data_IF_009230263784
#
_entry.id   IF_009230263784
#
_cell.length_a   1.000
_cell.length_b   1.000
_cell.length_c   1.000
_cell.angle_alpha   90.00
_cell.angle_beta   90.00
_cell.angle_gamma   90.00
#
_symmetry.space_group_name_H-M   'P 1'
#
loop_
_entity.id
_entity.type
_entity.pdbx_description
1 polymer ?
#
# COMPACT_ATOMS: atom_id res chain seq x y z
N UNK A 1 -6.41 -18.63 -2.42
CA UNK A 1 -7.43 -17.32 -1.32
C UNK A 1 -8.17 -17.48 -0.54
N UNK A 2 -8.50 -18.81 0.15
CA UNK A 2 -9.23 -19.37 1.38
C UNK A 2 -8.88 -18.34 2.48
N UNK A 3 -7.22 -18.07 2.51
CA UNK A 3 -6.55 -17.54 3.70
C UNK A 3 -6.77 -16.12 4.35
N UNK A 4 -7.07 -15.54 2.84
CA UNK A 4 -7.30 -14.35 2.56
C UNK A 4 -8.62 -13.79 2.54
N UNK A 5 -9.62 -14.39 2.36
CA UNK A 5 -10.93 -14.26 2.39
C UNK A 5 -11.73 -13.59 3.31
N UNK A 6 -11.30 -13.86 4.53
CA UNK A 6 -11.88 -13.14 5.92
C UNK A 6 -11.27 -11.55 5.62
N UNK A 7 -10.31 -11.25 5.08
CA UNK A 7 -9.63 -9.89 4.97
C UNK A 7 -9.95 -9.02 3.47
N UNK A 8 -10.93 -9.38 2.77
CA UNK A 8 -11.14 -8.98 2.01
C UNK A 8 -12.61 -7.46 2.79
N UNK A 9 -11.75 -5.96 2.35
CA UNK A 9 -12.24 -5.10 2.43
C UNK A 9 -12.59 -3.85 1.52
N UNK A 10 -13.39 -3.06 1.59
CA UNK A 10 -13.62 -2.18 0.51
C UNK A 10 -12.37 -1.16 0.93
N UNK A 11 -11.64 -0.49 -0.61
CA UNK A 11 -10.67 0.57 -0.69
C UNK A 11 -11.01 1.63 -0.08
N UNK A 12 -12.35 2.48 -0.33
CA UNK A 12 -12.23 3.36 0.38
C UNK A 12 -12.59 3.60 1.90
N UNK A 13 -12.78 2.45 2.50
CA UNK A 13 -12.87 2.34 3.65
C UNK A 13 -11.61 2.23 4.47
N UNK A 14 -10.62 1.42 3.94
CA UNK A 14 -9.09 1.37 4.06
C UNK A 14 -8.53 2.35 4.31
N UNK A 15 -8.81 3.35 3.46
CA UNK A 15 -8.54 3.97 3.16
C UNK A 15 -8.41 5.35 4.03
N UNK A 16 -10.06 5.69 4.14
CA UNK A 16 -10.26 6.63 5.52
C UNK A 16 -9.37 6.20 6.71
N UNK A 17 -9.35 4.89 6.87
CA UNK A 17 -9.03 4.49 8.47
C UNK A 17 -7.46 4.83 8.35
N UNK A 18 -6.96 5.14 7.20
CA UNK A 18 -5.64 4.89 6.87
C UNK A 18 -5.30 6.68 6.98
N UNK A 19 -6.02 7.30 6.64
CA UNK A 19 -6.37 9.10 7.38
C UNK A 19 -6.50 9.69 5.88
N UNK A 20 -6.77 9.14 4.81
CA UNK A 20 -7.64 9.57 3.90
C UNK A 20 -8.73 10.63 4.07
N UNK A 21 -8.88 11.86 3.30
CA UNK A 21 -10.21 12.82 3.32
C UNK A 21 -10.99 12.18 3.25
N UNK A 22 -12.36 12.17 3.85
CA UNK A 22 -13.47 11.69 3.55
C UNK A 22 -14.06 11.69 2.21
N UNK A 23 -13.76 12.74 1.53
CA UNK A 23 -13.66 13.30 0.12
C UNK A 23 -12.80 12.69 -1.15
N UNK A 24 -12.84 11.25 -0.57
CA UNK A 24 -11.95 10.40 -1.89
C UNK A 24 -12.78 10.25 -3.04
N UNK A 25 -11.76 10.72 -4.10
CA UNK A 25 -12.44 10.47 -5.38
C UNK A 25 -12.98 9.37 -5.54
N UNK A 26 -14.86 9.88 -6.73
CA UNK A 26 -15.81 8.30 -6.75
C UNK A 26 -15.09 7.79 -7.55
N UNK A 27 -14.76 6.17 -7.03
CA UNK A 27 -14.63 5.14 -8.31
C UNK A 27 -15.90 4.47 -8.47
N UNK A 28 -16.08 4.74 -9.80
CA UNK A 28 -17.58 4.43 -10.22
C UNK A 28 -17.33 2.71 -10.21
N UNK A 29 -16.70 1.71 -9.41
CA UNK A 29 -16.62 0.59 -8.88
C UNK A 29 -16.25 0.64 -7.85
N UNK A 30 -16.95 -0.46 -6.76
CA UNK A 30 -16.79 -1.14 -5.48
C UNK A 30 -14.98 -2.01 -6.04
N UNK A 31 -14.53 -1.50 -5.11
CA UNK A 31 -12.91 -2.46 -4.93
C UNK A 31 -12.83 -2.87 -4.06
N UNK A 32 -12.32 -4.35 -4.27
CA UNK A 32 -12.02 -4.90 -2.76
C UNK A 32 -10.67 -5.07 -2.68
N UNK A 33 -10.28 -4.89 -1.68
CA UNK A 33 -8.82 -5.04 -1.35
C UNK A 33 -8.34 -5.95 -0.26
N UNK A 34 -7.28 -6.47 0.17
CA UNK A 34 -6.84 -7.40 1.16
C UNK A 34 -6.15 -6.47 2.43
N UNK A 35 -6.77 -6.13 3.54
CA UNK A 35 -6.51 -6.14 4.66
C UNK A 35 -5.10 -6.82 4.96
N UNK A 36 -4.00 -6.37 4.82
CA UNK A 36 -3.01 -7.06 4.78
C UNK A 36 -2.58 -6.95 6.86
N UNK A 37 -2.46 -5.35 7.36
CA UNK A 37 -2.18 -5.19 8.42
C UNK A 37 -2.85 -5.74 10.00
N UNK A 38 -4.33 -5.97 9.13
CA UNK A 38 -5.34 -6.43 9.91
C UNK A 38 -5.62 -8.47 9.87
N UNK A 39 -4.78 -8.74 8.99
CA UNK A 39 -4.83 -10.35 8.81
C UNK A 39 -3.28 -10.38 10.02
N UNK A 40 -2.31 -9.73 9.60
CA UNK A 40 -1.13 -9.86 10.69
C UNK A 40 -0.93 -9.75 11.58
N UNK A 41 -2.34 -9.07 12.14
CA UNK A 41 -2.17 -8.37 13.42
C UNK A 41 -3.22 -10.01 14.23
N UNK A 42 -3.57 -10.51 13.47
CA UNK A 42 -4.46 -12.13 13.86
C UNK A 42 -3.81 -12.95 13.50
N UNK A 43 -2.65 -13.13 12.82
CA UNK A 43 -1.63 -13.75 12.77
C UNK A 43 -0.97 -14.22 14.10
N UNK A 44 -0.42 -12.52 14.21
CA UNK A 44 0.89 -12.57 15.53
C UNK A 44 -0.21 -13.06 16.24
N UNK A 45 -1.67 -12.50 16.74
CA UNK A 45 -2.36 -13.45 18.02
C UNK A 45 -2.50 -14.81 18.00
N UNK A 46 -2.81 -15.65 16.69
CA UNK A 46 -2.97 -17.22 16.92
C UNK A 46 -1.24 -17.45 16.35
N UNK A 47 -0.81 -17.21 16.73
CA UNK A 47 0.95 -17.26 16.95
C UNK A 47 2.01 -16.95 17.67
N UNK A 48 1.23 -16.26 18.53
CA UNK A 48 1.73 -15.15 20.30
C UNK A 48 3.08 -15.36 19.86
N UNK A 49 3.03 -14.20 18.86
CA UNK A 49 4.41 -13.27 18.50
C UNK A 49 4.38 -12.00 18.49
N UNK A 50 4.85 -11.62 17.97
CA UNK A 50 5.36 -9.90 18.50
C UNK A 50 4.82 -9.91 16.48
N UNK A 51 3.99 -8.36 16.66
CA UNK A 51 3.50 -7.51 15.04
C UNK A 51 4.82 -7.65 13.68
N UNK A 52 4.51 -8.19 13.00
CA UNK A 52 5.40 -7.86 11.87
C UNK A 52 4.89 -6.22 11.42
N UNK A 53 6.34 -5.66 10.56
CA UNK A 53 5.54 -4.65 10.34
C UNK A 53 5.16 -5.05 8.34
N UNK A 54 3.65 -4.74 7.97
CA UNK A 54 3.72 -4.69 6.93
C UNK A 54 3.00 -3.98 5.74
N UNK A 55 3.06 -4.20 4.55
CA UNK A 55 2.55 -3.27 3.46
C UNK A 55 0.87 -3.11 3.68
N UNK A 56 0.20 -1.67 3.75
CA UNK A 56 -1.29 -2.06 4.86
C UNK A 56 -2.30 -2.71 3.85
N UNK A 57 -2.31 -2.88 2.43
CA UNK A 57 -2.71 -3.29 1.44
C UNK A 57 -2.55 -4.32 0.26
N UNK A 58 -3.17 -5.03 -0.27
CA UNK A 58 -2.91 -5.79 -1.45
C UNK A 58 -4.07 -5.53 -2.42
N UNK A 59 -4.16 -5.14 -3.90
CA UNK A 59 -4.85 -4.94 -4.51
C UNK A 59 -4.68 -5.63 -5.59
N UNK A 60 -5.91 -6.43 -6.44
CA UNK A 60 -5.72 -7.25 -7.46
C UNK A 60 -5.86 -6.63 -8.82
N UNK A 61 -5.04 -6.57 -9.68
CA UNK A 61 -4.90 -5.64 -10.82
C UNK A 61 -5.41 -6.60 -12.17
N UNK A 62 -6.22 -6.12 -13.04
CA UNK A 62 -6.79 -6.39 -14.40
C UNK A 62 -6.07 -7.54 -14.78
N UNK A 63 -4.73 -7.30 -15.34
CA UNK A 63 -3.64 -8.32 -15.45
C UNK A 63 -3.42 -9.47 -14.30
N UNK A 64 -4.06 -9.51 -13.76
CA UNK A 64 -4.01 -10.68 -13.00
C UNK A 64 -2.38 -10.98 -11.95
N UNK A 65 -2.19 -9.52 -11.65
CA UNK A 65 -0.97 -9.35 -10.84
C UNK A 65 -1.34 -8.58 -8.94
N UNK A 66 -0.40 -9.22 -8.54
CA UNK A 66 -1.05 -8.35 -6.96
C UNK A 66 -0.09 -7.15 -6.82
N UNK A 67 -0.68 -5.78 -6.60
CA UNK A 67 0.05 -4.55 -6.22
C UNK A 67 0.02 -4.48 -4.95
N UNK A 68 1.01 -4.27 -4.16
CA UNK A 68 1.44 -3.94 -2.92
C UNK A 68 1.28 -2.43 -2.65
N UNK A 69 0.75 -2.01 -1.58
CA UNK A 69 0.52 -0.63 -1.62
C UNK A 69 0.48 -0.36 0.05
N UNK A 70 0.98 1.04 0.62
CA UNK A 70 1.14 1.67 1.37
C UNK A 70 0.90 3.24 1.85
N UNK A 71 -0.72 3.56 3.06
CA UNK A 71 -1.07 4.52 2.72
C UNK A 71 -0.97 5.34 3.24
N UNK A 72 0.40 6.64 2.98
CA UNK A 72 0.92 7.61 3.96
C UNK A 72 0.28 9.00 4.17
N UNK A 73 -1.24 9.14 4.46
CA UNK A 73 -1.53 10.10 4.11
C UNK A 73 -1.73 10.96 5.65
N UNK A 74 -1.11 10.01 6.65
CA UNK A 74 -0.71 11.28 7.74
C UNK A 74 0.74 11.68 7.90
N UNK A 75 1.72 11.40 7.23
CA UNK A 75 2.81 11.60 7.24
C UNK A 75 3.30 12.67 6.34
N UNK A 76 4.18 13.31 7.26
CA UNK A 76 4.46 14.67 6.76
C UNK A 76 6.31 14.41 5.94
N UNK A 77 6.34 15.68 5.09
CA UNK A 77 7.21 15.73 4.22
C UNK A 77 8.81 15.52 4.80
N UNK A 78 8.97 16.07 5.74
CA UNK A 78 9.88 16.30 6.82
C UNK A 78 10.73 14.85 7.24
N UNK A 79 9.31 14.03 7.43
CA UNK A 79 9.34 12.84 8.03
C UNK A 79 10.31 11.84 6.81
N UNK A 80 9.96 12.04 5.66
CA UNK A 80 10.38 11.28 4.37
C UNK A 80 11.98 11.12 4.43
N UNK A 81 12.74 10.29 4.74
CA UNK A 81 14.37 10.01 5.31
C UNK A 81 14.80 8.65 4.86
N UNK A 82 15.68 8.04 4.76
CA UNK A 82 16.84 7.02 4.38
C UNK A 82 16.02 6.06 5.24
N UNK A 83 15.65 6.40 6.71
CA UNK A 83 14.60 5.44 7.43
C UNK A 83 13.49 4.77 7.08
N UNK A 84 12.57 5.98 6.80
CA UNK A 84 11.35 5.98 6.39
C UNK A 84 11.25 4.91 4.96
N UNK A 85 12.32 4.89 3.74
CA UNK A 85 12.38 4.02 2.84
C UNK A 85 12.98 3.13 3.26
N UNK A 86 13.72 2.65 4.48
CA UNK A 86 14.31 1.28 4.94
C UNK A 86 13.19 0.38 5.29
N UNK A 87 12.17 1.47 5.78
CA UNK A 87 11.36 0.74 6.52
C UNK A 87 9.66 0.22 5.61
N UNK A 88 9.77 1.21 4.38
CA UNK A 88 9.17 0.25 3.36
C UNK A 88 9.63 -0.50 2.70
N UNK A 89 10.97 -0.72 2.39
CA UNK A 89 11.23 -2.05 1.93
C UNK A 89 11.44 -3.51 3.01
N UNK A 90 11.77 -3.15 4.33
CA UNK A 90 11.13 -4.11 5.44
C UNK A 90 10.31 -4.59 5.02
N UNK A 91 8.64 -3.45 5.09
CA UNK A 91 7.62 -4.33 5.20
C UNK A 91 7.09 -4.84 3.66
N UNK A 92 7.70 -4.37 2.37
CA UNK A 92 7.80 -5.48 1.00
C UNK A 92 8.38 -6.54 1.68
N UNK A 93 9.59 -6.61 2.26
CA UNK A 93 10.58 -7.82 1.95
C UNK A 93 9.65 -9.13 2.71
N UNK A 94 8.85 -8.74 4.17
CA UNK A 94 7.93 -9.20 4.67
C UNK A 94 6.51 -9.58 4.07
N UNK A 95 6.19 -8.81 2.93
CA UNK A 95 4.96 -8.42 2.82
C UNK A 95 4.60 -9.69 1.32
N UNK A 96 5.79 -9.48 0.66
CA UNK A 96 5.88 -10.17 -0.70
C UNK A 96 5.74 -11.59 -0.59
N UNK A 97 6.62 -12.26 -0.22
CA UNK A 97 6.32 -13.90 0.17
C UNK A 97 4.95 -14.32 0.71
N UNK A 98 4.29 -14.05 1.60
CA UNK A 98 2.85 -13.98 1.55
C UNK A 98 1.79 -14.19 0.59
N UNK A 99 2.36 -13.42 -0.52
CA UNK A 99 1.17 -13.37 -1.65
C UNK A 99 1.76 -14.09 -2.51
N UNK A 100 3.27 -13.93 -3.21
CA UNK A 100 4.19 -14.74 -4.40
C UNK A 100 3.43 -15.79 -4.73
N UNK A 101 3.39 -17.09 -3.48
CA UNK A 101 2.40 -18.46 -3.82
C UNK A 101 1.50 -18.74 -4.69
N UNK A 102 0.88 -17.34 -4.83
CA UNK A 102 -0.77 -17.34 -5.23
C UNK A 102 -0.76 -16.55 -6.87
N UNK A 103 -0.14 -15.28 -7.05
CA UNK A 103 0.03 -14.69 -8.02
C UNK A 103 1.20 -14.26 -7.98
N UNK A 104 1.34 -13.32 -9.54
CA UNK A 104 2.55 -12.61 -9.69
C UNK A 104 2.79 -11.27 -8.89
N UNK A 105 3.73 -10.83 -7.77
CA UNK A 105 3.63 -9.27 -7.78
C UNK A 105 4.08 -8.40 -8.77
N UNK A 106 3.21 -7.12 -8.45
CA UNK A 106 3.86 -6.37 -9.67
C UNK A 106 4.96 -5.37 -9.32
N UNK A 107 5.75 -5.23 -9.97
CA UNK A 107 7.34 -4.51 -10.20
C UNK A 107 7.32 -3.23 -9.19
N UNK A 108 6.47 -2.47 -8.91
CA UNK A 108 6.32 -1.42 -8.07
C UNK A 108 6.00 -1.05 -6.94
N UNK A 109 5.99 -1.20 -5.74
CA UNK A 109 5.41 -0.71 -4.52
C UNK A 109 4.79 0.75 -4.48
N UNK A 110 3.16 0.75 -4.03
CA UNK A 110 2.86 1.71 -4.18
C UNK A 110 3.10 2.63 -3.08
N UNK A 111 3.40 4.03 -3.29
CA UNK A 111 2.89 4.80 -1.67
C UNK A 111 1.78 5.77 -1.92
N UNK A 112 0.85 6.43 -1.04
CA UNK A 112 -0.08 6.93 -1.72
C UNK A 112 -0.20 8.31 -0.41
N UNK A 113 -0.50 8.86 -1.09
CA UNK A 113 -0.46 10.50 -0.43
C UNK A 113 -1.19 11.16 -0.39
N UNK A 114 -1.27 12.81 -0.09
CA UNK A 114 -2.22 13.41 -0.02
C UNK A 114 -1.94 14.10 -1.46
N UNK A 115 -2.95 13.96 -2.15
CA UNK A 115 -2.93 15.18 -3.27
C UNK A 115 -2.00 16.47 -3.27
N UNK A 116 -2.81 17.22 -2.35
CA UNK A 116 -1.48 18.49 -2.31
C UNK A 116 -0.25 18.40 -1.73
N UNK A 117 0.58 17.25 -1.18
CA UNK A 117 1.49 16.91 -1.21
C UNK A 117 2.45 16.03 -2.09
N UNK A 118 1.66 15.43 -2.87
CA UNK A 118 2.07 14.15 -3.69
C UNK A 118 3.26 14.57 -4.84
N UNK A 119 3.89 15.44 -5.24
CA UNK A 119 4.42 16.04 -5.99
C UNK A 119 5.82 16.36 -5.00
N UNK A 120 5.52 17.11 -4.21
CA UNK A 120 6.85 17.09 -2.79
C UNK A 120 7.55 15.66 -2.43
N UNK A 121 6.77 14.71 -1.77
CA UNK A 121 7.10 13.08 -1.71
C UNK A 121 7.58 12.63 -2.91
N UNK A 122 6.96 12.39 -4.08
CA UNK A 122 7.52 11.93 -5.06
C UNK A 122 9.09 12.46 -5.15
N UNK A 123 8.87 14.27 -5.23
CA UNK A 123 10.58 14.30 -5.57
C UNK A 123 11.56 14.44 -4.88
N UNK A 124 10.98 14.11 -3.57
CA UNK A 124 11.54 14.05 -2.04
C UNK A 124 12.11 12.13 -2.08
N UNK A 125 11.28 11.23 -2.30
CA UNK A 125 11.37 9.59 -2.38
C UNK A 125 13.11 9.79 -3.36
N UNK A 126 12.39 10.22 -4.67
CA UNK A 126 13.16 9.85 -5.74
C UNK A 126 14.73 10.48 -5.71
N UNK A 127 14.89 11.47 -4.78
CA UNK A 127 16.05 11.92 -4.79
C UNK A 127 16.45 11.07 -3.41
N UNK A 128 15.99 10.68 -2.31
CA UNK A 128 16.82 9.51 -1.39
C UNK A 128 16.95 8.12 -2.27
N UNK A 129 16.01 7.97 -3.76
CA UNK A 129 16.25 6.45 -3.97
C UNK A 129 17.09 6.51 -5.20
N UNK A 130 17.88 8.02 -5.91
CA UNK A 130 19.02 7.94 -6.69
C UNK A 130 18.82 7.62 -7.83
N UNK A 131 17.25 8.43 -7.87
CA UNK A 131 16.43 7.91 -9.25
C UNK A 131 16.05 7.12 -9.49
N UNK A 132 16.47 5.46 -9.05
CA UNK A 132 15.87 4.07 -9.10
C UNK A 132 15.37 3.92 -8.31
N UNK A 133 14.20 4.24 -8.89
CA UNK A 133 12.62 3.39 -8.24
C UNK A 133 11.87 2.24 -8.32
N UNK A 134 11.58 1.51 -7.64
CA UNK A 134 10.97 0.43 -7.38
C UNK A 134 9.79 0.63 -6.55
N UNK A 135 9.87 2.11 -6.17
CA UNK A 135 8.53 2.56 -5.36
C UNK A 135 7.99 3.86 -6.03
N UNK A 136 6.70 3.67 -6.34
CA UNK A 136 5.82 4.73 -7.18
C UNK A 136 5.31 5.33 -6.13
N UNK A 137 5.36 6.83 -6.17
CA UNK A 137 4.79 8.20 -5.29
C UNK A 137 2.98 8.85 -6.07
N UNK A 138 2.03 8.31 -5.57
CA UNK A 138 0.94 8.43 -6.19
C UNK A 138 -0.25 9.24 -5.43
N UNK A 139 -1.30 9.61 -5.55
CA UNK A 139 -2.23 10.14 -4.74
C UNK A 139 -3.47 9.22 -5.37
N UNK A 140 -4.59 9.37 -4.51
CA UNK A 140 -5.35 8.77 -4.96
C UNK A 140 -6.35 8.21 -6.55
N UNK A 141 -6.21 9.68 -6.93
CA UNK A 141 -6.71 9.97 -8.18
C UNK A 141 -5.93 8.93 -9.29
N UNK A 142 -4.62 9.53 -9.14
CA UNK A 142 -3.91 8.73 -10.14
C UNK A 142 -3.75 6.88 -9.91
N UNK A 143 -3.69 7.14 -8.75
CA UNK A 143 -3.96 5.37 -8.36
C UNK A 143 -5.16 4.58 -9.11
N UNK A 144 -6.38 5.27 -9.19
CA UNK A 144 -7.86 4.95 -9.60
C UNK A 144 -7.44 5.19 -11.18
N UNK A 145 -7.27 5.98 -12.16
CA UNK A 145 -6.38 6.68 -13.34
C UNK A 145 -5.39 5.02 -13.35
N UNK A 146 -4.96 4.54 -12.88
CA UNK A 146 -3.59 3.29 -13.28
C UNK A 146 -4.04 2.55 -13.32
N UNK A 147 -4.35 1.84 -11.76
CA UNK A 147 -4.72 0.54 -11.80
C UNK A 147 -5.73 -0.15 -11.71
N UNK A 148 -7.13 1.00 -11.67
CA UNK A 148 -8.10 0.66 -11.43
C UNK A 148 -9.35 0.47 -12.68
N UNK A 149 -9.17 1.45 -13.20
CA UNK A 149 -10.05 2.09 -14.38
C UNK A 149 -9.70 1.19 -15.65
#
# INVERSE_FOLDING_TARGET
MKQFSAFYVSLTDLLIREGASKKIPDCKRSILVIDVDRWEIEQAKKQRRCLNSTMDFVALLNNKRMLLADAKFRVETNELNSSFVQDIKAKLVYTKPLFYAHLPIHEKIILLFQTKKVEQCRNRIRRLMNNKSDIEVMDIADFYDKYVM
#
